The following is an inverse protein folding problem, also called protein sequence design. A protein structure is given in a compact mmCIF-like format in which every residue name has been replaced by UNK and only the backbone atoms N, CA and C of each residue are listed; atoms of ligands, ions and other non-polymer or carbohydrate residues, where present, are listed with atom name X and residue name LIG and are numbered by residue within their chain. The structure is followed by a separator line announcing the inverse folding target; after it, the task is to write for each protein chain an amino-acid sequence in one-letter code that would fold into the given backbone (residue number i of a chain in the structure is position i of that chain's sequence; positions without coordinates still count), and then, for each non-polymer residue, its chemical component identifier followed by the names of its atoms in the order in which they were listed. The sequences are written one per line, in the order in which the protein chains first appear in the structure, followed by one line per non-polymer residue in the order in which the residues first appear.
data_IF_616290699518
#
_entry.id   IF_616290699518
#
_cell.length_a   1.000
_cell.length_b   1.000
_cell.length_c   1.000
_cell.angle_alpha   90.00
_cell.angle_beta   90.00
_cell.angle_gamma   90.00
#
_symmetry.space_group_name_H-M   'P 1'
#
loop_
_entity.id
_entity.type
_entity.pdbx_description
1 polymer ?
#
# COMPACT_ATOMS: atom_id res chain seq x y z
N UNK A 1 36.13 -56.14 -1.90
CA UNK A 1 35.62 -54.64 -1.34
C UNK A 1 36.26 -53.98 -0.65
N UNK A 2 35.44 -52.68 -1.39
CA UNK A 2 34.02 -52.13 -1.65
C UNK A 2 34.59 -50.50 -2.86
N UNK A 3 33.80 -50.96 -3.40
CA UNK A 3 33.29 -49.30 -4.63
C UNK A 3 33.05 -48.65 -4.01
N UNK A 4 33.41 -47.31 -3.53
CA UNK A 4 32.94 -45.86 -3.12
C UNK A 4 32.80 -44.94 -4.52
N UNK A 5 31.28 -45.52 -4.97
CA UNK A 5 30.86 -44.90 -6.39
C UNK A 5 29.40 -44.22 -5.57
N UNK A 6 29.70 -42.89 -4.92
CA UNK A 6 28.64 -42.49 -4.36
C UNK A 6 28.48 -41.20 -4.03
N UNK A 7 29.12 -40.66 -4.07
CA UNK A 7 29.37 -38.77 -3.64
C UNK A 7 29.05 -38.10 -4.52
N UNK A 8 29.18 -38.48 -5.82
CA UNK A 8 28.72 -37.11 -6.84
C UNK A 8 27.18 -37.37 -7.38
N UNK A 9 25.87 -37.81 -6.90
CA UNK A 9 25.23 -37.93 -7.58
C UNK A 9 24.40 -36.75 -6.77
N UNK A 10 25.16 -36.55 -5.17
CA UNK A 10 24.62 -35.40 -4.36
C UNK A 10 24.11 -34.17 -4.62
N UNK A 11 25.61 -33.61 -5.37
CA UNK A 11 25.45 -32.77 -5.01
C UNK A 11 25.33 -31.92 -6.61
N UNK A 12 25.07 -33.23 -7.80
CA UNK A 12 24.13 -32.96 -8.60
C UNK A 12 22.94 -32.26 -8.73
N UNK A 13 22.08 -33.54 -7.67
CA UNK A 13 20.50 -33.66 -7.39
C UNK A 13 20.57 -32.13 -6.49
N UNK A 14 21.26 -31.42 -5.62
CA UNK A 14 20.96 -30.17 -4.82
C UNK A 14 20.85 -28.88 -5.61
N UNK A 15 22.11 -28.68 -6.70
CA UNK A 15 21.87 -27.54 -7.90
C UNK A 15 20.99 -27.77 -8.18
N UNK A 16 20.12 -28.92 -8.93
CA UNK A 16 18.96 -29.00 -9.98
C UNK A 16 17.92 -28.60 -8.98
N UNK A 17 17.87 -28.76 -7.43
CA UNK A 17 17.04 -28.30 -6.97
C UNK A 17 17.10 -26.62 -6.69
N UNK A 18 18.16 -26.42 -6.51
CA UNK A 18 18.04 -24.99 -6.64
C UNK A 18 18.09 -23.88 -7.36
N UNK A 19 18.06 -24.76 -8.65
CA UNK A 19 17.58 -23.66 -10.11
C UNK A 19 15.92 -24.37 -10.15
N UNK A 20 15.37 -25.19 -9.92
CA UNK A 20 13.84 -25.18 -9.98
C UNK A 20 13.27 -24.13 -8.93
N UNK A 21 14.20 -24.17 -8.17
CA UNK A 21 13.56 -23.19 -6.53
C UNK A 21 13.80 -21.85 -7.30
N UNK A 22 14.89 -21.70 -8.16
CA UNK A 22 14.72 -20.21 -8.51
C UNK A 22 13.78 -19.35 -10.04
N UNK A 23 13.20 -20.65 -10.69
CA UNK A 23 12.73 -20.45 -11.36
C UNK A 23 11.08 -19.93 -10.77
N UNK A 24 11.08 -20.03 -9.65
CA UNK A 24 9.43 -19.86 -9.19
C UNK A 24 9.29 -18.46 -8.72
N UNK A 25 10.50 -17.64 -8.73
CA UNK A 25 10.47 -15.63 -8.67
C UNK A 25 10.38 -14.96 -10.24
N UNK A 26 9.38 -15.78 -11.26
CA UNK A 26 9.23 -15.25 -12.65
C UNK A 26 8.03 -15.24 -12.57
N UNK A 27 6.42 -14.95 -11.75
CA UNK A 27 6.01 -14.59 -11.31
C UNK A 27 5.87 -13.07 -11.25
N UNK A 28 5.86 -12.19 -12.35
CA UNK A 28 5.30 -10.94 -12.22
C UNK A 28 3.51 -10.82 -11.79
N UNK A 29 3.28 -10.56 -10.67
CA UNK A 29 1.43 -10.83 -10.52
C UNK A 29 1.24 -9.34 -10.09
N UNK A 30 0.92 -9.54 -11.95
CA UNK A 30 0.24 -8.08 -11.91
C UNK A 30 -1.12 -8.17 -11.50
N UNK A 31 -1.04 -7.15 -10.50
CA UNK A 31 -2.32 -7.21 -9.21
C UNK A 31 -4.07 -7.73 -10.15
N UNK A 32 -4.66 -8.13 -9.89
CA UNK A 32 -5.98 -8.76 -10.61
C UNK A 32 -6.69 -8.15 -9.89
N UNK A 33 -6.22 -7.09 -9.41
CA UNK A 33 -7.24 -6.34 -8.18
C UNK A 33 -7.36 -4.98 -8.73
N UNK A 34 -7.95 -4.07 -9.04
CA UNK A 34 -8.18 -2.69 -9.37
C UNK A 34 -7.77 -1.61 -8.42
N UNK A 35 -7.54 -0.41 -8.88
CA UNK A 35 -6.65 0.40 -7.97
C UNK A 35 -8.00 0.54 -7.20
N UNK A 36 -9.45 1.15 -7.73
CA UNK A 36 -9.95 1.30 -6.64
C UNK A 36 -10.70 0.21 -5.74
N UNK A 37 -10.28 -0.64 -5.71
CA UNK A 37 -10.66 -1.84 -4.53
C UNK A 37 -9.25 -1.65 -4.13
N UNK A 38 -8.02 -1.42 -4.28
CA UNK A 38 -6.85 -1.38 -3.50
C UNK A 38 -7.18 -0.05 -2.74
N UNK A 39 -7.48 1.14 -3.18
CA UNK A 39 -8.01 2.03 -2.14
C UNK A 39 -9.27 1.98 -0.80
N UNK A 40 -10.12 1.39 -1.54
CA UNK A 40 -11.39 0.85 -0.83
C UNK A 40 -10.61 0.29 0.28
N UNK A 41 -9.76 -0.52 -0.10
CA UNK A 41 -9.77 -1.99 1.55
C UNK A 41 -8.93 -1.15 2.29
N UNK A 42 -7.88 -0.08 1.71
CA UNK A 42 -6.90 0.97 2.79
C UNK A 42 -7.76 1.97 3.44
N UNK A 43 -8.68 2.53 2.62
CA UNK A 43 -9.97 3.46 3.37
C UNK A 43 -10.35 2.91 4.27
N UNK A 44 -11.25 1.35 4.13
CA UNK A 44 -11.77 1.02 5.44
C UNK A 44 -10.75 0.26 6.26
N UNK A 45 -9.46 0.27 6.12
CA UNK A 45 -8.76 0.33 6.87
C UNK A 45 -8.69 1.20 8.21
N UNK A 46 -8.38 2.25 7.56
CA UNK A 46 -8.11 3.61 7.81
C UNK A 46 -9.59 4.01 9.17
N UNK A 47 -10.88 3.77 8.43
CA UNK A 47 -12.35 4.35 9.11
C UNK A 47 -12.27 3.14 10.63
N UNK A 48 -11.93 1.92 10.39
CA UNK A 48 -12.11 0.86 11.46
C UNK A 48 -10.81 1.57 12.84
N UNK A 49 -9.79 2.13 11.99
CA UNK A 49 -9.07 3.17 13.60
C UNK A 49 -9.52 4.38 13.76
N UNK A 50 -10.41 5.03 12.88
CA UNK A 50 -10.76 6.47 13.04
C UNK A 50 -12.40 6.45 14.09
N UNK A 51 -13.12 5.01 13.47
CA UNK A 51 -14.10 4.82 14.52
C UNK A 51 -13.96 3.93 15.87
N UNK A 52 -12.49 3.45 15.86
CA UNK A 52 -11.49 3.09 17.10
C UNK A 52 -11.66 4.24 17.88
N UNK A 53 -11.63 5.45 17.86
CA UNK A 53 -11.16 6.40 18.35
C UNK A 53 -9.55 6.81 18.46
N UNK A 54 -9.08 5.94 17.36
CA UNK A 54 -7.34 5.99 17.31
C UNK A 54 -7.16 6.96 16.38
N UNK A 55 -6.31 8.12 16.72
CA UNK A 55 -5.15 9.13 15.67
C UNK A 55 -4.76 8.32 14.58
N UNK A 56 -4.99 8.47 13.34
CA UNK A 56 -4.29 8.23 12.65
C UNK A 56 -3.83 8.58 11.39
N UNK A 57 -3.01 8.13 10.49
CA UNK A 57 -2.78 9.06 8.98
C UNK A 57 -2.50 8.01 8.24
N UNK A 58 -3.00 8.09 7.08
CA UNK A 58 -2.83 6.88 6.03
C UNK A 58 -2.43 7.75 4.98
N UNK A 59 -1.44 6.83 4.29
CA UNK A 59 -0.65 7.76 2.85
C UNK A 59 -0.91 6.42 1.81
N UNK A 60 -1.16 7.02 0.95
CA UNK A 60 -1.23 5.85 -0.57
C UNK A 60 -0.66 6.63 -1.41
N UNK A 61 -0.03 5.48 -2.18
CA UNK A 61 1.17 6.29 -2.85
C UNK A 61 0.65 5.10 -4.24
N UNK A 62 0.57 5.42 -5.15
CA UNK A 62 0.28 5.06 -6.75
C UNK A 62 1.66 4.19 -7.47
N UNK A 63 2.19 2.92 -7.66
CA UNK A 63 3.17 2.80 -8.02
C UNK A 63 2.88 1.68 -9.74
N UNK A 64 3.03 2.36 -10.82
CA UNK A 64 1.83 1.75 -11.83
C UNK A 64 0.69 1.01 -11.41
N UNK A 65 0.12 0.31 -11.57
CA UNK A 65 -1.30 -0.16 -11.00
C UNK A 65 -1.60 -0.44 -9.96
N UNK A 66 -0.41 -0.49 -8.94
CA UNK A 66 -0.48 -0.80 -7.50
C UNK A 66 -0.23 0.27 -6.27
N UNK A 67 -1.52 0.12 -5.40
CA UNK A 67 -1.65 1.28 -4.45
C UNK A 67 -0.20 0.78 -3.26
N UNK A 68 0.51 1.09 -2.93
CA UNK A 68 0.88 0.85 -1.87
C UNK A 68 0.50 1.60 -0.80
N UNK A 69 0.03 1.12 0.23
CA UNK A 69 -0.79 1.82 1.63
C UNK A 69 -0.02 1.91 2.79
N UNK A 70 0.26 2.88 3.86
CA UNK A 70 0.25 3.34 4.71
C UNK A 70 -0.61 3.44 5.84
N UNK A 71 -0.65 3.13 6.86
CA UNK A 71 -1.31 3.64 8.11
C UNK A 71 -0.33 3.43 9.41
N UNK A 72 -0.18 5.08 9.98
CA UNK A 72 0.79 5.02 11.24
C UNK A 72 0.14 5.94 12.05
N UNK A 73 0.76 6.13 13.20
CA UNK A 73 0.23 6.90 14.15
C UNK A 73 0.82 8.25 13.88
N UNK A 74 0.36 9.42 13.81
CA UNK A 74 1.20 10.50 13.59
C UNK A 74 2.14 11.22 14.67
N UNK A 75 3.06 11.65 15.04
CA UNK A 75 3.29 12.42 16.23
C UNK A 75 2.89 13.76 15.54
N UNK A 76 3.61 14.61 16.36
CA UNK A 76 2.79 16.37 17.13
C UNK A 76 3.19 17.00 15.59
N UNK A 77 4.29 16.40 15.06
CA UNK A 77 5.21 17.11 13.59
C UNK A 77 4.22 16.44 12.27
N UNK A 78 3.68 15.50 12.41
CA UNK A 78 2.76 15.31 11.28
C UNK A 78 1.36 15.39 11.80
N UNK A 79 0.90 15.69 12.83
CA UNK A 79 -0.04 16.69 13.01
C UNK A 79 -0.03 17.94 12.40
N UNK A 80 1.03 18.78 12.89
CA UNK A 80 1.30 20.28 12.26
C UNK A 80 1.18 20.49 10.91
N UNK A 81 1.84 19.34 10.37
CA UNK A 81 2.12 19.66 9.07
C UNK A 81 1.12 18.96 8.20
N UNK A 82 0.55 18.46 8.76
CA UNK A 82 -1.57 17.99 8.55
C UNK A 82 -2.05 19.55 8.37
N UNK A 83 -2.27 20.19 9.38
CA UNK A 83 -3.31 21.36 9.51
C UNK A 83 -2.54 22.47 8.54
N UNK A 84 -1.62 22.27 8.13
CA UNK A 84 -1.13 23.54 7.36
C UNK A 84 -1.17 23.21 5.87
N UNK A 85 -0.89 21.74 5.68
CA UNK A 85 -1.50 21.29 4.43
C UNK A 85 -2.93 20.72 3.93
N UNK A 86 -3.65 20.33 4.72
CA UNK A 86 -5.18 20.55 4.79
C UNK A 86 -5.76 21.76 4.54
N UNK A 87 -5.16 22.91 5.72
CA UNK A 87 -5.77 24.49 5.17
C UNK A 87 -5.70 25.27 3.78
N UNK A 88 -4.08 24.60 3.17
CA UNK A 88 -3.82 25.84 2.44
C UNK A 88 -4.04 24.87 1.01
N UNK A 89 -4.21 23.78 0.83
CA UNK A 89 -4.70 23.04 -0.33
C UNK A 89 -5.64 21.24 0.07
N UNK A 90 -6.30 21.43 0.92
CA UNK A 90 -7.60 20.19 1.05
C UNK A 90 -8.12 19.95 -0.32
N UNK A 91 -7.78 18.77 -0.55
CA UNK A 91 -8.43 17.72 -1.40
C UNK A 91 -10.04 17.55 -1.38
N UNK A 92 -10.63 17.47 -2.30
CA UNK A 92 -12.40 17.11 -1.94
C UNK A 92 -13.23 17.06 -1.03
N UNK A 93 -13.61 18.23 -0.65
CA UNK A 93 -13.69 19.03 0.31
C UNK A 93 -15.45 18.37 0.51
N UNK A 94 -16.29 18.32 1.51
CA UNK A 94 -17.37 17.84 2.21
C UNK A 94 -17.97 16.41 1.33
N UNK A 95 -16.99 15.90 1.46
CA UNK A 95 -17.94 14.39 1.07
C UNK A 95 -18.23 13.71 2.53
N UNK A 96 -19.33 12.99 2.12
CA UNK A 96 -20.33 12.11 2.98
C UNK A 96 -20.33 10.76 2.59
N UNK A 97 -20.22 10.35 1.37
CA UNK A 97 -20.14 9.29 1.30
C UNK A 97 -19.03 8.29 0.92
N UNK A 98 -18.96 7.54 1.37
CA UNK A 98 -17.88 6.42 1.17
C UNK A 98 -16.96 6.25 -0.03
N UNK A 99 -18.14 5.95 -1.45
CA UNK A 99 -17.81 5.66 -2.77
C UNK A 99 -17.04 6.35 -3.13
N UNK A 100 -17.82 8.30 -2.86
CA UNK A 100 -17.43 9.68 -3.54
C UNK A 100 -16.17 9.72 -3.09
N UNK A 101 -15.75 9.75 -1.60
CA UNK A 101 -14.50 10.00 -0.54
C UNK A 101 -13.30 8.83 -1.55
N UNK A 102 -13.50 7.42 -1.72
CA UNK A 102 -12.63 6.33 -2.47
C UNK A 102 -12.67 6.95 -3.85
N UNK A 103 -13.51 7.48 -4.77
CA UNK A 103 -13.44 8.01 -6.03
C UNK A 103 -12.31 8.71 -6.24
N UNK A 104 -12.52 10.01 -4.87
CA UNK A 104 -12.08 10.83 -4.61
C UNK A 104 -10.25 10.60 -4.50
N UNK A 105 -10.36 9.62 -3.78
CA UNK A 105 -8.48 9.20 -3.10
C UNK A 105 -7.55 8.85 -4.52
N UNK A 106 -8.38 7.88 -5.32
CA UNK A 106 -8.46 7.13 -6.72
C UNK A 106 -8.10 8.07 -7.67
N UNK A 107 -8.65 9.55 -7.97
CA UNK A 107 -8.62 10.10 -8.94
C UNK A 107 -7.43 11.41 -8.19
N UNK A 108 -7.27 11.70 -7.15
CA UNK A 108 -5.79 12.26 -6.79
C UNK A 108 -4.62 11.67 -6.41
N UNK A 109 -4.77 10.04 -6.27
CA UNK A 109 -3.58 9.33 -6.86
C UNK A 109 -3.63 9.05 -7.98
N UNK A 110 -4.02 9.02 -9.37
CA UNK A 110 -3.92 9.30 -10.31
C UNK A 110 -3.43 10.40 -10.97
N UNK A 111 -3.96 11.59 -10.16
CA UNK A 111 -2.85 12.22 -10.70
C UNK A 111 -1.59 13.29 -10.47
N UNK A 112 -1.33 12.61 -8.67
CA UNK A 112 -0.50 13.38 -8.16
C UNK A 112 -0.03 12.09 -7.55
N UNK A 113 0.26 10.88 -7.85
CA UNK A 113 0.99 9.81 -7.54
C UNK A 113 0.78 9.50 -6.02
N UNK A 114 0.04 10.67 -5.23
CA UNK A 114 0.39 10.05 -3.89
C UNK A 114 -0.75 11.13 -3.15
N UNK A 115 -1.09 10.76 -2.21
CA UNK A 115 -2.57 11.36 -1.00
C UNK A 115 -2.11 10.60 -0.21
N UNK A 116 -2.85 11.38 1.23
CA UNK A 116 -2.90 11.55 2.60
C UNK A 116 -3.93 11.80 3.46
N UNK A 117 -4.49 11.47 4.12
CA UNK A 117 -5.35 11.25 5.19
C UNK A 117 -5.20 11.64 6.41
N UNK A 118 -5.89 12.19 7.21
CA UNK A 118 -5.52 12.48 8.93
C UNK A 118 -6.83 13.14 9.58
N UNK A 119 -6.97 12.06 10.83
CA UNK A 119 -7.53 13.35 11.84
C UNK A 119 -9.00 13.19 11.15
N UNK A 120 -9.69 13.12 10.36
CA UNK A 120 -11.29 12.84 10.03
C UNK A 120 -11.26 12.00 8.70
N UNK A 121 -12.35 11.83 8.46
CA UNK A 121 -13.01 10.38 7.07
C UNK A 121 -12.76 10.94 6.03
N UNK A 122 -12.77 12.43 5.79
CA UNK A 122 -12.47 12.92 4.47
C UNK A 122 -11.59 14.37 3.92
N UNK A 123 -10.34 13.87 5.43
CA UNK A 123 -9.10 15.08 5.39
C UNK A 123 -8.19 14.58 4.46
N UNK A 124 -8.79 14.95 3.16
CA UNK A 124 -7.64 14.79 2.21
C UNK A 124 -7.09 15.51 1.93
N UNK A 125 -5.07 15.26 1.58
CA UNK A 125 -4.37 16.13 1.07
C UNK A 125 -3.36 15.50 -0.20
N UNK A 126 -2.79 16.75 -0.78
CA UNK A 126 -1.25 16.08 -0.95
C UNK A 126 -0.03 15.70 -0.10
N UNK A 127 0.52 14.79 -0.74
CA UNK A 127 1.71 14.53 0.10
C UNK A 127 2.95 15.20 -0.17
N UNK A 128 2.74 16.42 -0.79
CA UNK A 128 3.87 17.65 -1.17
C UNK A 128 4.99 17.91 0.42
#
# INVERSE_FOLDING_TARGET
MKYSKGAGYFQVMLVFVAILLLAGCRGGSQSTVSVEAQVMDAYESYLLLTDAGVTSMMELRLKGDIVEGEITKPDDADLEAFFLSYSESPLCQNLSDKNEIVACLVASLRERGCVKMATCIDCIYSCD
#
